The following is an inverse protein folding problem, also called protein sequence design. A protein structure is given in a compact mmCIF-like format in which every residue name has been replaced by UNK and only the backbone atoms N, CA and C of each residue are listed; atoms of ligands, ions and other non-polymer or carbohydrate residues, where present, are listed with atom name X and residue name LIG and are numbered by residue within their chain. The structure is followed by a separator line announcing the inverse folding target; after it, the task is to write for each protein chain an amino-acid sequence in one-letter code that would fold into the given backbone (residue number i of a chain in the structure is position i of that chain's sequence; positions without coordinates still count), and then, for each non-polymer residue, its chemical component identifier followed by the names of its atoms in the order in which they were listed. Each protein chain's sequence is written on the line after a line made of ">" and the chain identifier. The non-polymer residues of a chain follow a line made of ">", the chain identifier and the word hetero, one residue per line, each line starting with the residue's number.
data_IF_259975258632
#
_entry.id   IF_259975258632
#
_cell.length_a   1.000
_cell.length_b   1.000
_cell.length_c   1.000
_cell.angle_alpha   90.00
_cell.angle_beta   90.00
_cell.angle_gamma   90.00
#
_symmetry.space_group_name_H-M   'P 1'
#
loop_
_entity.id
_entity.type
_entity.pdbx_description
1 polymer ?
2 water ?
#
# COMPACT_ATOMS: atom_id res chain seq x y z
N UNK A 29 -8.29 -12.32 16.53
CA UNK A 29 -9.71 -12.24 17.00
C UNK A 29 -10.26 -10.82 16.87
N UNK A 30 -9.67 -9.90 17.63
CA UNK A 30 -10.08 -8.51 17.62
C UNK A 30 -9.91 -7.94 16.21
N UNK A 31 -10.90 -7.18 15.75
CA UNK A 31 -10.85 -6.58 14.42
C UNK A 31 -9.64 -5.67 14.27
N UNK A 32 -9.27 -5.00 15.36
CA UNK A 32 -8.12 -4.10 15.34
C UNK A 32 -6.83 -4.92 15.24
N UNK A 33 -6.80 -6.04 15.96
CA UNK A 33 -5.62 -6.89 15.96
C UNK A 33 -5.38 -7.49 14.59
N UNK A 34 -6.46 -7.91 13.93
CA UNK A 34 -6.33 -8.49 12.60
C UNK A 34 -5.84 -7.45 11.60
N UNK A 35 -6.46 -6.27 11.60
CA UNK A 35 -6.06 -5.21 10.69
C UNK A 35 -4.59 -4.82 10.92
N UNK A 36 -4.19 -4.73 12.18
CA UNK A 36 -2.81 -4.38 12.51
C UNK A 36 -1.84 -5.41 11.92
N UNK A 37 -2.14 -6.69 12.12
CA UNK A 37 -1.28 -7.76 11.64
C UNK A 37 -1.18 -7.79 10.12
N UNK A 38 -2.28 -7.51 9.43
CA UNK A 38 -2.25 -7.50 7.97
C UNK A 38 -1.38 -6.36 7.46
N UNK A 39 -1.36 -5.23 8.17
CA UNK A 39 -0.53 -4.09 7.77
C UNK A 39 0.93 -4.48 7.88
N UNK A 40 1.24 -5.23 8.94
CA UNK A 40 2.59 -5.71 9.19
C UNK A 40 2.98 -6.69 8.06
N UNK A 41 2.05 -7.56 7.65
CA UNK A 41 2.33 -8.51 6.55
C UNK A 41 2.59 -7.72 5.26
N UNK A 42 1.78 -6.70 5.00
CA UNK A 42 2.00 -5.87 3.80
C UNK A 42 3.35 -5.17 3.91
N UNK A 43 3.68 -4.67 5.10
CA UNK A 43 4.95 -3.99 5.27
C UNK A 43 6.12 -4.94 4.99
N UNK A 44 6.01 -6.20 5.42
CA UNK A 44 7.09 -7.16 5.17
C UNK A 44 7.21 -7.47 3.68
N UNK A 45 6.08 -7.46 2.96
CA UNK A 45 6.14 -7.69 1.50
C UNK A 45 6.92 -6.54 0.83
N UNK A 46 6.76 -5.31 1.32
CA UNK A 46 7.52 -4.19 0.75
C UNK A 46 9.01 -4.39 1.08
N UNK A 47 9.29 -4.86 2.29
CA UNK A 47 10.67 -5.14 2.67
C UNK A 47 11.31 -6.17 1.73
N UNK A 48 10.55 -7.17 1.29
CA UNK A 48 11.10 -8.19 0.39
C UNK A 48 11.39 -7.56 -0.97
N UNK A 49 10.50 -6.69 -1.43
CA UNK A 49 10.69 -6.00 -2.70
C UNK A 49 11.99 -5.21 -2.67
N UNK A 50 12.20 -4.48 -1.58
CA UNK A 50 13.41 -3.68 -1.43
C UNK A 50 14.67 -4.54 -1.34
N UNK A 51 14.57 -5.64 -0.61
CA UNK A 51 15.71 -6.52 -0.39
C UNK A 51 16.05 -7.44 -1.55
N UNK A 52 15.05 -7.87 -2.31
CA UNK A 52 15.26 -8.79 -3.43
C UNK A 52 15.04 -8.19 -4.82
N UNK A 53 14.42 -7.02 -4.87
CA UNK A 53 14.15 -6.39 -6.15
C UNK A 53 15.16 -5.36 -6.61
N UNK A 54 16.09 -5.00 -5.72
CA UNK A 54 17.14 -4.04 -6.03
C UNK A 54 16.65 -2.80 -6.78
N UNK A 55 15.71 -2.05 -6.18
CA UNK A 55 15.21 -0.84 -6.85
C UNK A 55 16.25 0.28 -6.85
N UNK A 56 16.11 1.23 -7.77
CA UNK A 56 17.05 2.34 -7.83
C UNK A 56 16.85 3.25 -6.62
N UNK A 57 17.67 4.29 -6.53
CA UNK A 57 17.62 5.20 -5.39
C UNK A 57 16.29 5.90 -5.18
N UNK A 58 15.70 6.37 -6.26
CA UNK A 58 14.43 7.06 -6.20
C UNK A 58 13.32 6.16 -5.65
N UNK A 59 13.14 4.99 -6.26
CA UNK A 59 12.11 4.04 -5.84
C UNK A 59 12.35 3.58 -4.41
N UNK A 60 13.62 3.40 -4.06
CA UNK A 60 13.98 2.97 -2.72
C UNK A 60 13.45 3.96 -1.69
N UNK A 61 13.71 5.24 -1.91
CA UNK A 61 13.27 6.26 -0.97
C UNK A 61 11.75 6.30 -0.83
N UNK A 62 11.04 6.11 -1.94
CA UNK A 62 9.59 6.10 -1.89
C UNK A 62 9.13 4.88 -1.05
N UNK A 63 9.63 3.70 -1.39
CA UNK A 63 9.25 2.49 -0.66
C UNK A 63 9.63 2.55 0.83
N UNK A 64 10.78 3.12 1.16
CA UNK A 64 11.18 3.23 2.56
C UNK A 64 10.22 4.16 3.30
N UNK A 65 9.75 5.21 2.63
CA UNK A 65 8.82 6.11 3.29
C UNK A 65 7.51 5.39 3.54
N UNK A 66 7.12 4.55 2.58
CA UNK A 66 5.89 3.79 2.74
C UNK A 66 6.02 2.79 3.92
N UNK A 67 7.19 2.21 4.09
CA UNK A 67 7.36 1.26 5.22
C UNK A 67 7.14 2.02 6.52
N UNK A 68 7.65 3.24 6.58
CA UNK A 68 7.48 4.07 7.77
C UNK A 68 6.00 4.41 7.97
N UNK A 69 5.29 4.71 6.88
CA UNK A 69 3.85 5.03 6.95
C UNK A 69 3.04 3.82 7.39
N UNK A 70 3.42 2.63 6.92
CA UNK A 70 2.68 1.42 7.28
C UNK A 70 2.81 1.10 8.78
N UNK A 71 3.93 1.48 9.38
CA UNK A 71 4.11 1.28 10.83
C UNK A 71 3.06 2.16 11.51
N UNK A 72 3.00 3.41 11.05
CA UNK A 72 2.04 4.37 11.57
C UNK A 72 0.61 3.85 11.39
N UNK A 73 0.31 3.27 10.22
CA UNK A 73 -1.03 2.75 9.96
C UNK A 73 -1.37 1.66 10.97
N UNK A 74 -0.40 0.80 11.25
CA UNK A 74 -0.59 -0.29 12.21
C UNK A 74 -0.85 0.25 13.60
N UNK A 75 -0.02 1.19 14.05
CA UNK A 75 -0.19 1.81 15.37
C UNK A 75 -1.57 2.45 15.51
N UNK A 76 -2.01 3.13 14.45
CA UNK A 76 -3.31 3.81 14.39
C UNK A 76 -4.43 2.77 14.54
N UNK A 77 -4.42 1.76 13.68
CA UNK A 77 -5.44 0.72 13.71
C UNK A 77 -5.53 -0.02 15.05
N UNK A 78 -4.38 -0.24 15.68
CA UNK A 78 -4.35 -0.97 16.94
C UNK A 78 -4.82 -0.15 18.14
N UNK A 79 -4.66 1.17 18.05
CA UNK A 79 -5.04 2.06 19.14
C UNK A 79 -6.46 2.64 19.02
N UNK A 80 -7.36 2.26 19.93
CA UNK A 80 -8.72 2.79 19.85
C UNK A 80 -8.71 4.30 20.03
N UNK A 81 -9.60 4.99 19.34
CA UNK A 81 -9.65 6.44 19.45
C UNK A 81 -10.21 6.90 20.79
N UNK A 82 -9.54 7.88 21.37
CA UNK A 82 -9.95 8.42 22.66
C UNK A 82 -10.15 9.93 22.55
N UNK A 83 -11.10 10.45 23.33
CA UNK A 83 -11.37 11.89 23.32
C UNK A 83 -10.27 12.62 24.07
N UNK A 84 -9.84 13.75 23.52
CA UNK A 84 -8.80 14.59 24.12
C UNK A 84 -7.58 13.81 24.64
N UNK A 85 -6.91 13.06 23.75
CA UNK A 85 -5.73 12.30 24.19
C UNK A 85 -4.66 13.23 24.78
N UNK A 86 -3.98 12.78 25.83
CA UNK A 86 -2.94 13.57 26.47
C UNK A 86 -1.56 13.20 25.92
N UNK A 87 -1.54 12.21 25.04
CA UNK A 87 -0.30 11.75 24.43
C UNK A 87 -0.27 12.18 22.97
N UNK A 88 0.92 12.19 22.36
CA UNK A 88 1.01 12.59 20.95
C UNK A 88 0.36 11.47 20.15
N UNK A 89 -0.63 11.80 19.32
CA UNK A 89 -1.25 10.72 18.55
C UNK A 89 -0.35 10.22 17.41
N UNK A 90 -0.44 8.93 17.11
CA UNK A 90 0.31 8.36 16.01
C UNK A 90 -0.83 7.87 15.14
N UNK A 91 -1.28 8.76 14.27
CA UNK A 91 -2.41 8.50 13.41
C UNK A 91 -2.08 8.85 11.97
N UNK A 92 -2.65 8.11 11.03
CA UNK A 92 -2.46 8.42 9.62
C UNK A 92 -3.27 9.72 9.45
N UNK A 93 -2.69 10.72 8.81
CA UNK A 93 -3.41 11.97 8.57
C UNK A 93 -3.69 12.09 7.07
N UNK A 94 -4.62 12.96 6.71
CA UNK A 94 -4.95 13.15 5.30
C UNK A 94 -3.69 13.43 4.47
N UNK A 95 -2.73 14.16 5.03
CA UNK A 95 -1.50 14.47 4.28
C UNK A 95 -0.75 13.23 3.79
N UNK A 96 -0.90 12.11 4.50
CA UNK A 96 -0.24 10.88 4.07
C UNK A 96 -0.84 10.45 2.74
N UNK A 97 -2.16 10.50 2.68
CA UNK A 97 -2.91 10.10 1.50
C UNK A 97 -2.68 11.06 0.35
N UNK A 98 -2.67 12.36 0.64
CA UNK A 98 -2.41 13.35 -0.41
C UNK A 98 -1.05 13.08 -1.02
N UNK A 99 -0.09 12.67 -0.20
CA UNK A 99 1.26 12.37 -0.70
C UNK A 99 1.27 11.17 -1.66
N UNK A 100 0.59 10.08 -1.29
CA UNK A 100 0.53 8.91 -2.19
C UNK A 100 -0.16 9.30 -3.50
N UNK A 101 -1.25 10.06 -3.40
CA UNK A 101 -1.97 10.50 -4.60
C UNK A 101 -1.06 11.32 -5.52
N UNK A 102 -0.20 12.15 -4.94
CA UNK A 102 0.72 12.95 -5.74
C UNK A 102 1.72 12.04 -6.44
N UNK A 103 2.29 11.07 -5.71
CA UNK A 103 3.25 10.14 -6.31
C UNK A 103 2.58 9.33 -7.42
N UNK A 104 1.33 8.93 -7.20
CA UNK A 104 0.61 8.17 -8.23
C UNK A 104 0.59 8.94 -9.54
N UNK A 105 0.18 10.21 -9.48
CA UNK A 105 0.11 11.04 -10.68
C UNK A 105 1.48 11.32 -11.26
N UNK A 106 2.46 11.58 -10.40
CA UNK A 106 3.81 11.87 -10.88
C UNK A 106 4.42 10.68 -11.61
N UNK A 107 4.32 9.50 -11.03
CA UNK A 107 4.88 8.30 -11.65
C UNK A 107 4.09 7.81 -12.86
N UNK A 108 2.77 7.91 -12.80
CA UNK A 108 1.94 7.42 -13.91
C UNK A 108 2.06 8.31 -15.15
N UNK A 109 2.52 9.54 -14.96
CA UNK A 109 2.63 10.49 -16.07
C UNK A 109 3.52 10.01 -17.20
N UNK A 110 4.63 9.37 -16.87
CA UNK A 110 5.53 8.91 -17.92
C UNK A 110 5.25 7.51 -18.46
N UNK A 111 4.03 7.01 -18.32
CA UNK A 111 3.69 5.67 -18.80
C UNK A 111 2.69 5.62 -19.94
N UNK A 112 2.89 4.71 -20.90
CA UNK A 112 1.99 4.56 -22.04
C UNK A 112 0.67 3.90 -21.63
N UNK A 113 -0.34 4.03 -22.49
CA UNK A 113 -1.65 3.46 -22.22
C UNK A 113 -1.58 1.95 -22.30
N UNK A 114 -2.39 1.29 -21.47
CA UNK A 114 -2.45 -0.16 -21.43
C UNK A 114 -3.23 -0.68 -22.64
N UNK A 115 -2.66 -1.68 -23.30
CA UNK A 115 -3.27 -2.30 -24.47
C UNK A 115 -4.17 -3.46 -24.05
N UNK A 116 -3.83 -4.10 -22.93
CA UNK A 116 -4.64 -5.19 -22.39
C UNK A 116 -4.52 -5.13 -20.88
N UNK A 117 -5.18 -6.05 -20.20
CA UNK A 117 -5.10 -6.08 -18.75
C UNK A 117 -3.74 -6.65 -18.38
N UNK A 118 -3.21 -6.16 -17.27
CA UNK A 118 -1.89 -6.58 -16.78
C UNK A 118 -1.94 -7.83 -15.89
N UNK A 119 -1.04 -8.78 -16.14
CA UNK A 119 -0.97 -9.96 -15.29
C UNK A 119 0.19 -9.63 -14.34
N UNK A 120 0.10 -10.05 -13.06
CA UNK A 120 1.18 -9.74 -12.12
C UNK A 120 2.53 -10.43 -12.37
N UNK A 121 3.57 -9.63 -12.60
CA UNK A 121 4.88 -10.21 -12.82
C UNK A 121 5.75 -9.36 -13.71
N UNK A 122 6.81 -9.96 -14.26
CA UNK A 122 7.73 -9.25 -15.13
C UNK A 122 9.11 -9.32 -14.50
N UNK A 123 9.71 -8.16 -14.26
CA UNK A 123 11.01 -8.10 -13.63
C UNK A 123 10.86 -8.54 -12.17
N UNK A 124 11.98 -8.88 -11.51
CA UNK A 124 11.98 -9.31 -10.11
C UNK A 124 11.31 -8.26 -9.25
N UNK A 125 11.66 -7.00 -9.50
CA UNK A 125 11.08 -5.91 -8.74
C UNK A 125 9.58 -5.77 -9.00
N UNK A 126 9.16 -5.77 -10.27
CA UNK A 126 7.74 -5.64 -10.60
C UNK A 126 6.95 -6.78 -9.99
N UNK A 127 7.49 -7.99 -10.09
CA UNK A 127 6.81 -9.17 -9.53
C UNK A 127 6.64 -9.02 -8.01
N UNK A 128 7.71 -8.58 -7.34
CA UNK A 128 7.67 -8.40 -5.88
C UNK A 128 6.75 -7.25 -5.46
N UNK A 129 6.62 -6.23 -6.31
CA UNK A 129 5.71 -5.12 -6.01
C UNK A 129 4.25 -5.58 -6.21
N UNK A 130 4.02 -6.46 -7.18
CA UNK A 130 2.68 -6.99 -7.38
C UNK A 130 2.32 -7.85 -6.16
N UNK A 131 3.28 -8.62 -5.66
CA UNK A 131 2.97 -9.42 -4.46
C UNK A 131 2.58 -8.46 -3.34
N UNK A 132 3.39 -7.42 -3.10
CA UNK A 132 3.06 -6.48 -2.02
C UNK A 132 1.71 -5.84 -2.29
N UNK A 133 1.46 -5.50 -3.56
CA UNK A 133 0.18 -4.88 -3.92
C UNK A 133 -0.99 -5.72 -3.45
N UNK A 134 -0.96 -7.03 -3.73
CA UNK A 134 -2.08 -7.87 -3.35
C UNK A 134 -2.19 -8.01 -1.84
N UNK A 135 -1.06 -8.01 -1.13
CA UNK A 135 -1.15 -8.11 0.32
C UNK A 135 -1.74 -6.80 0.87
N UNK A 136 -1.33 -5.67 0.31
CA UNK A 136 -1.88 -4.39 0.75
C UNK A 136 -3.41 -4.36 0.60
N UNK A 137 -3.92 -4.92 -0.48
CA UNK A 137 -5.37 -4.94 -0.71
C UNK A 137 -6.05 -5.82 0.33
N UNK A 138 -5.36 -6.87 0.76
CA UNK A 138 -5.94 -7.74 1.80
C UNK A 138 -5.97 -6.93 3.11
N UNK A 139 -4.92 -6.16 3.37
CA UNK A 139 -4.87 -5.32 4.57
C UNK A 139 -5.97 -4.24 4.52
N UNK A 140 -6.25 -3.72 3.33
CA UNK A 140 -7.28 -2.69 3.19
C UNK A 140 -8.62 -3.25 3.64
N UNK A 141 -8.91 -4.49 3.24
CA UNK A 141 -10.18 -5.12 3.63
C UNK A 141 -10.35 -5.23 5.13
N UNK A 142 -9.30 -5.63 5.86
CA UNK A 142 -9.42 -5.75 7.32
C UNK A 142 -9.49 -4.38 8.00
N UNK A 143 -8.85 -3.38 7.41
CA UNK A 143 -8.89 -2.03 7.96
C UNK A 143 -10.35 -1.54 7.87
N UNK A 144 -11.02 -1.80 6.75
CA UNK A 144 -12.42 -1.41 6.58
C UNK A 144 -13.29 -2.22 7.55
N UNK A 145 -12.93 -3.48 7.76
CA UNK A 145 -13.67 -4.34 8.68
C UNK A 145 -13.52 -3.81 10.11
N UNK A 146 -12.36 -3.25 10.44
CA UNK A 146 -12.15 -2.69 11.78
C UNK A 146 -13.10 -1.50 11.96
N UNK A 147 -13.20 -0.67 10.93
CA UNK A 147 -14.09 0.48 10.97
C UNK A 147 -15.54 0.02 11.17
N UNK A 148 -15.95 -1.00 10.42
CA UNK A 148 -17.30 -1.54 10.54
C UNK A 148 -17.62 -2.05 11.94
N UNK A 149 -16.63 -2.65 12.59
CA UNK A 149 -16.81 -3.18 13.93
C UNK A 149 -16.80 -2.10 15.01
N UNK A 150 -16.07 -1.01 14.78
CA UNK A 150 -15.98 0.09 15.75
C UNK A 150 -16.02 1.42 15.03
N UNK A 151 -17.18 1.78 14.46
CA UNK A 151 -17.39 3.03 13.71
C UNK A 151 -16.97 4.31 14.43
N UNK A 152 -17.00 4.27 15.76
CA UNK A 152 -16.64 5.43 16.56
C UNK A 152 -15.24 5.35 17.17
N UNK A 153 -14.66 4.15 17.19
CA UNK A 153 -13.34 3.98 17.77
C UNK A 153 -12.20 3.70 16.81
N UNK A 154 -12.49 3.62 15.51
CA UNK A 154 -11.46 3.36 14.50
C UNK A 154 -11.51 4.42 13.40
N UNK A 155 -10.35 4.91 12.98
CA UNK A 155 -10.28 5.93 11.93
C UNK A 155 -10.38 5.26 10.56
N UNK A 156 -10.93 5.97 9.59
CA UNK A 156 -11.05 5.44 8.24
C UNK A 156 -9.79 5.78 7.45
N UNK A 157 -8.95 6.64 8.00
CA UNK A 157 -7.75 7.03 7.28
C UNK A 157 -6.78 5.87 7.00
N UNK A 158 -6.57 4.96 7.97
CA UNK A 158 -5.65 3.87 7.62
C UNK A 158 -6.15 3.10 6.37
N UNK A 159 -7.45 2.79 6.33
CA UNK A 159 -8.05 2.09 5.20
C UNK A 159 -7.89 2.87 3.88
N UNK A 160 -8.11 4.18 3.92
CA UNK A 160 -7.95 5.01 2.72
C UNK A 160 -6.50 5.02 2.27
N UNK A 161 -5.59 5.04 3.23
CA UNK A 161 -4.18 5.02 2.89
C UNK A 161 -3.85 3.74 2.12
N UNK A 162 -4.27 2.59 2.66
CA UNK A 162 -4.00 1.31 2.00
C UNK A 162 -4.69 1.24 0.64
N UNK A 163 -5.86 1.86 0.52
CA UNK A 163 -6.58 1.88 -0.75
C UNK A 163 -5.73 2.59 -1.80
N UNK A 164 -5.16 3.74 -1.45
CA UNK A 164 -4.33 4.45 -2.41
C UNK A 164 -2.99 3.75 -2.62
N UNK A 165 -2.46 3.10 -1.59
CA UNK A 165 -1.17 2.43 -1.74
C UNK A 165 -1.18 1.30 -2.78
N UNK A 166 -2.26 0.53 -2.85
CA UNK A 166 -2.24 -0.55 -3.85
C UNK A 166 -2.23 0.03 -5.26
N UNK A 167 -2.92 1.15 -5.48
CA UNK A 167 -2.90 1.76 -6.80
C UNK A 167 -1.49 2.25 -7.12
N UNK A 168 -0.79 2.79 -6.13
CA UNK A 168 0.58 3.26 -6.37
C UNK A 168 1.51 2.10 -6.68
N UNK A 169 1.33 0.98 -5.99
CA UNK A 169 2.18 -0.19 -6.21
C UNK A 169 1.95 -0.76 -7.60
N UNK A 170 0.73 -0.62 -8.10
CA UNK A 170 0.44 -1.08 -9.46
C UNK A 170 1.27 -0.20 -10.41
N UNK A 171 1.20 1.11 -10.21
CA UNK A 171 1.96 2.03 -11.05
C UNK A 171 3.45 1.77 -10.96
N UNK A 172 3.96 1.65 -9.74
CA UNK A 172 5.39 1.37 -9.59
C UNK A 172 5.78 0.04 -10.27
N UNK A 173 4.89 -0.94 -10.23
CA UNK A 173 5.20 -2.22 -10.88
C UNK A 173 5.41 -1.99 -12.36
N UNK A 174 4.60 -1.11 -12.93
CA UNK A 174 4.72 -0.80 -14.35
C UNK A 174 6.03 -0.06 -14.59
N UNK A 175 6.32 0.88 -13.71
CA UNK A 175 7.54 1.65 -13.82
C UNK A 175 8.76 0.72 -13.81
N UNK A 176 8.71 -0.29 -12.95
CA UNK A 176 9.79 -1.27 -12.82
C UNK A 176 9.87 -2.30 -13.97
N UNK A 177 8.94 -2.23 -14.92
CA UNK A 177 8.93 -3.12 -16.09
C UNK A 177 9.20 -2.24 -17.31
N UNK A 178 10.46 -1.84 -17.50
CA UNK A 178 10.86 -0.99 -18.62
C UNK A 178 10.45 -1.53 -20.00
N UNK A 179 10.61 -2.83 -20.19
CA UNK A 179 10.30 -3.48 -21.46
C UNK A 179 8.84 -3.92 -21.65
N UNK A 180 7.92 -3.38 -20.86
CA UNK A 180 6.52 -3.74 -21.00
C UNK A 180 6.01 -4.71 -19.95
N UNK A 181 4.71 -4.65 -19.68
CA UNK A 181 4.07 -5.51 -18.69
C UNK A 181 3.67 -6.87 -19.25
N UNK A 182 3.34 -7.81 -18.36
CA UNK A 182 2.89 -9.13 -18.80
C UNK A 182 1.41 -8.90 -19.05
N UNK A 183 0.94 -9.18 -20.26
CA UNK A 183 -0.47 -8.94 -20.61
C UNK A 183 -1.38 -10.15 -20.78
N UNK A 184 -2.63 -9.98 -20.38
CA UNK A 184 -3.65 -11.01 -20.51
C UNK A 184 -4.04 -11.11 -21.98
N UNK A 185 -4.43 -12.30 -22.41
CA UNK A 185 -4.84 -12.53 -23.80
C UNK A 185 -6.16 -13.29 -23.83
N UNK A 186 -7.17 -12.77 -24.55
CA UNK A 186 -8.48 -13.42 -24.64
C UNK A 186 -8.30 -14.89 -25.03
N UNK A 187 -9.07 -15.76 -24.39
CA UNK A 187 -8.99 -17.19 -24.66
C UNK A 187 -8.81 -17.53 -26.12
N UNK A 188 -9.65 -16.96 -26.97
CA UNK A 188 -9.56 -17.21 -28.40
C UNK A 188 -10.40 -16.23 -29.21
#
# INVERSE_FOLDING_TARGET
>A
MAVHLTRIYTRTGDDGTTGLSDMSRVAKTDARLVAYADCDEANAAIGAALALGHPDTQITDVLRQIQNDLFDAGADLSTPIVENPKHPPLRIAQSYIDRLEGWCDAYNAGLPALKSFVLPGGSPLSALLHVARTVVRRAERSAWAAVDAHPEGVSVLPAKYLNRLSDLLFILSRVANPDGDVLWRPGGDRTAS
#
